data_IF_205699345982
#
_entry.id   IF_205699345982
#
_cell.length_a   1.000
_cell.length_b   1.000
_cell.length_c   1.000
_cell.angle_alpha   90.00
_cell.angle_beta   90.00
_cell.angle_gamma   90.00
#
_symmetry.space_group_name_H-M   'P 1'
#
loop_
_entity.id
_entity.type
_entity.pdbx_description
1 polymer ?
#
# COMPACT_ATOMS: atom_id res chain seq x y z
N UNK A 1 10.01 13.63 -3.55
CA UNK A 1 9.98 12.27 -2.59
C UNK A 1 11.51 11.78 -2.66
N UNK A 2 12.44 11.16 -1.74
CA UNK A 2 13.46 10.50 -2.27
C UNK A 2 13.30 9.17 -2.13
N UNK A 3 12.50 8.57 -2.28
CA UNK A 3 12.16 6.94 -2.54
C UNK A 3 11.11 7.17 -3.53
N UNK A 4 11.31 6.27 -4.33
CA UNK A 4 9.66 5.83 -5.21
C UNK A 4 8.80 4.49 -4.88
N UNK A 5 7.45 5.41 -4.65
CA UNK A 5 6.33 4.65 -4.93
C UNK A 5 5.91 4.02 -6.01
N UNK A 6 4.99 3.09 -6.09
CA UNK A 6 4.46 1.91 -6.64
C UNK A 6 3.41 3.12 -7.66
N UNK A 7 3.27 3.14 -9.07
CA UNK A 7 2.13 3.77 -9.49
C UNK A 7 0.81 2.79 -9.59
N UNK A 8 -0.40 3.25 -8.83
CA UNK A 8 -1.67 2.61 -9.27
C UNK A 8 -1.92 3.20 -10.23
N UNK A 9 -2.42 1.98 -11.16
CA UNK A 9 -3.39 2.38 -12.61
C UNK A 9 -4.59 1.85 -12.49
N UNK A 10 -5.14 1.26 -13.60
CA UNK A 10 -6.21 0.91 -13.78
C UNK A 10 -6.58 0.33 -14.72
N UNK A 11 -6.81 -1.34 -15.17
CA UNK A 11 -7.05 -1.67 -16.88
C UNK A 11 -7.92 -0.86 -17.24
N UNK A 12 -9.00 -0.80 -16.34
CA UNK A 12 -10.68 -0.09 -16.81
C UNK A 12 -10.34 1.03 -17.48
N UNK A 13 -9.25 2.13 -17.42
CA UNK A 13 -9.08 3.60 -17.15
C UNK A 13 -7.86 4.01 -18.06
N UNK A 14 -6.74 3.09 -18.20
CA UNK A 14 -5.67 3.09 -18.94
C UNK A 14 -5.49 3.75 -20.41
N UNK A 15 -4.67 4.87 -20.44
CA UNK A 15 -4.95 5.49 -22.16
C UNK A 15 -4.01 4.76 -23.01
N UNK A 16 -2.52 4.18 -22.07
CA UNK A 16 -2.18 3.04 -23.29
C UNK A 16 -2.03 1.82 -22.27
N UNK A 17 -3.10 1.10 -23.19
CA UNK A 17 -3.26 -0.15 -22.02
C UNK A 17 -2.20 -1.09 -22.96
N UNK A 18 -1.89 -1.87 -22.23
CA UNK A 18 -0.99 -3.31 -22.96
C UNK A 18 -2.13 -4.29 -23.44
N UNK A 19 -1.30 -4.99 -24.01
CA UNK A 19 -2.49 -6.13 -24.73
C UNK A 19 -3.34 -7.10 -23.41
N UNK A 20 -2.61 -7.18 -22.76
CA UNK A 20 -3.07 -8.27 -21.61
C UNK A 20 -4.28 -7.43 -20.94
N UNK A 21 -4.00 -5.76 -20.68
CA UNK A 21 -5.09 -4.98 -20.30
C UNK A 21 -6.34 -4.72 -21.13
N UNK A 22 -6.17 -4.90 -22.60
CA UNK A 22 -6.87 -5.20 -23.24
C UNK A 22 -7.98 -6.08 -23.61
N UNK A 23 -7.40 -7.22 -23.22
CA UNK A 23 -7.89 -8.28 -23.22
C UNK A 23 -8.97 -8.66 -21.74
N UNK A 24 -8.24 -7.84 -20.47
CA UNK A 24 -8.82 -7.98 -19.17
C UNK A 24 -10.16 -7.13 -19.52
N UNK A 25 -9.99 -6.33 -19.92
CA UNK A 25 -11.09 -5.00 -20.38
C UNK A 25 -12.19 -5.97 -21.50
N UNK A 26 -12.03 -6.58 -22.13
CA UNK A 26 -12.77 -7.37 -22.93
C UNK A 26 -13.46 -8.63 -21.49
N UNK A 27 -13.18 -9.38 -21.22
CA UNK A 27 -13.27 -9.87 -20.41
C UNK A 27 -14.51 -9.38 -19.19
N UNK A 28 -13.70 -8.00 -18.28
CA UNK A 28 -14.63 -7.34 -17.53
C UNK A 28 -15.84 -6.93 -18.04
N UNK A 29 -16.47 -6.33 -19.52
CA UNK A 29 -17.17 -5.87 -20.56
C UNK A 29 -18.27 -7.20 -20.65
N UNK A 30 -17.65 -8.04 -20.66
CA UNK A 30 -18.69 -9.36 -21.13
C UNK A 30 -18.88 -10.05 -20.16
N UNK A 31 -19.93 -10.96 -20.35
CA UNK A 31 -20.09 -11.88 -18.92
C UNK A 31 -18.96 -12.87 -18.82
N UNK A 32 -18.56 -13.35 -16.99
CA UNK A 32 -17.39 -14.46 -17.56
C UNK A 32 -16.43 -13.92 -16.63
N UNK A 33 -16.05 -12.71 -16.43
CA UNK A 33 -14.76 -12.72 -15.61
C UNK A 33 -14.79 -13.18 -14.27
N UNK A 34 -15.67 -14.01 -13.75
CA UNK A 34 -15.09 -15.11 -12.72
C UNK A 34 -14.79 -16.57 -13.25
N UNK A 35 -14.40 -16.91 -14.28
CA UNK A 35 -14.11 -17.65 -15.09
C UNK A 35 -12.54 -18.33 -14.40
N UNK A 36 -12.46 -19.83 -14.65
CA UNK A 36 -11.26 -20.40 -14.16
C UNK A 36 -9.98 -19.77 -15.60
N UNK A 37 -10.64 -19.96 -16.81
CA UNK A 37 -10.08 -19.35 -18.08
C UNK A 37 -9.12 -18.00 -17.57
N UNK A 38 -9.40 -17.18 -17.15
CA UNK A 38 -9.20 -15.35 -16.96
C UNK A 38 -8.10 -15.29 -15.73
N UNK A 39 -7.63 -16.49 -15.11
CA UNK A 39 -6.48 -16.85 -13.66
C UNK A 39 -5.43 -16.58 -14.42
N UNK A 40 -5.11 -17.25 -15.37
CA UNK A 40 -4.44 -17.56 -16.14
C UNK A 40 -3.30 -15.79 -16.92
N UNK A 41 -4.29 -15.16 -17.51
CA UNK A 41 -4.76 -14.13 -18.15
C UNK A 41 -4.17 -12.93 -16.90
N UNK A 42 -4.85 -13.59 -15.84
CA UNK A 42 -4.29 -12.16 -14.39
C UNK A 42 -3.10 -12.32 -13.86
N UNK A 43 -2.82 -13.79 -14.03
CA UNK A 43 -1.43 -14.52 -13.79
C UNK A 43 -0.18 -13.69 -14.32
N UNK A 44 -0.75 -13.70 -15.74
CA UNK A 44 0.34 -13.25 -16.91
C UNK A 44 0.02 -11.22 -16.89
N UNK A 45 -0.80 -10.72 -16.08
CA UNK A 45 -0.95 -9.42 -15.87
C UNK A 45 -0.33 -9.01 -14.73
N UNK A 46 -0.36 -10.09 -13.50
CA UNK A 46 0.51 -9.50 -12.42
C UNK A 46 2.22 -9.77 -12.96
N UNK A 47 2.61 -10.46 -13.65
CA UNK A 47 4.11 -10.64 -14.32
C UNK A 47 4.40 -9.28 -14.80
N UNK A 48 3.41 -8.56 -15.22
CA UNK A 48 3.23 -7.49 -16.28
C UNK A 48 3.87 -5.92 -15.49
N UNK A 49 2.79 -6.33 -13.99
CA UNK A 49 2.64 -5.04 -13.15
C UNK A 49 3.97 -5.09 -12.41
N UNK A 50 4.70 -6.47 -11.98
CA UNK A 50 5.89 -6.73 -11.40
C UNK A 50 7.38 -6.14 -12.45
N UNK A 51 7.43 -5.96 -13.14
CA UNK A 51 8.32 -6.27 -14.21
C UNK A 51 8.50 -3.91 -14.42
N UNK A 52 6.93 -3.40 -14.73
CA UNK A 52 6.43 -2.11 -15.38
C UNK A 52 6.57 -1.42 -13.68
N UNK A 53 6.80 -2.41 -12.85
CA UNK A 53 6.63 -0.90 -11.02
C UNK A 53 4.87 -0.34 -10.85
N UNK A 54 4.17 -1.20 -11.78
CA UNK A 54 2.80 -0.70 -11.44
C UNK A 54 2.26 -1.30 -10.76
N UNK A 55 1.23 -1.29 -10.27
CA UNK A 55 0.16 -1.68 -9.34
C UNK A 55 -1.37 -1.50 -9.82
N UNK A 56 -2.01 -2.64 -9.92
CA UNK A 56 -3.83 -2.71 -10.32
C UNK A 56 -4.17 -3.11 -9.05
N UNK A 57 -4.95 -3.00 -8.14
CA UNK A 57 -5.57 -3.45 -6.61
C UNK A 57 -6.70 -4.19 -7.21
N UNK A 58 -7.67 -3.98 -8.13
CA UNK A 58 -8.62 -4.66 -8.61
C UNK A 58 -8.13 -5.38 -9.24
N UNK A 59 -8.06 -5.95 -9.76
CA UNK A 59 -6.70 -7.21 -10.71
C UNK A 59 -6.22 -7.74 -10.14
N UNK A 60 -5.48 -7.46 -8.90
CA UNK A 60 -4.52 -8.46 -7.71
C UNK A 60 -6.01 -8.84 -6.77
N UNK A 61 -6.55 -7.94 -6.40
CA UNK A 61 -7.78 -8.49 -5.92
C UNK A 61 -8.86 -9.88 -6.45
N UNK A 62 -8.75 -8.96 -7.00
CA UNK A 62 -10.20 -10.19 -8.30
C UNK A 62 -9.23 -11.71 -8.52
N UNK A 63 -7.69 -11.18 -8.69
CA UNK A 63 -7.36 -12.91 -8.44
C UNK A 63 -6.89 -13.42 -7.37
N UNK A 64 -6.54 -12.80 -6.61
CA UNK A 64 -7.09 -13.45 -5.37
C UNK A 64 -8.45 -14.08 -4.54
N UNK A 65 -9.18 -13.59 -5.59
CA UNK A 65 -10.41 -13.73 -5.12
C UNK A 65 -11.14 -15.25 -6.23
N UNK A 66 -10.29 -15.52 -7.16
CA UNK A 66 -10.25 -16.49 -7.93
C UNK A 66 -9.58 -17.76 -7.37
N UNK A 67 -8.75 -17.54 -6.87
CA UNK A 67 -7.88 -18.28 -5.83
C UNK A 67 -8.93 -18.96 -5.16
N UNK A 68 -9.84 -18.39 -4.21
CA UNK A 68 -10.60 -18.79 -3.10
C UNK A 68 -11.37 -19.74 -4.46
N UNK A 69 -11.77 -19.15 -5.02
CA UNK A 69 -13.36 -19.45 -5.87
C UNK A 69 -12.46 -21.43 -6.60
N UNK A 70 -11.63 -21.15 -7.06
CA UNK A 70 -11.06 -22.01 -7.92
C UNK A 70 -9.58 -22.87 -7.03
N UNK A 71 -9.50 -24.04 -5.92
CA UNK A 71 -8.06 -24.29 -5.06
C UNK A 71 -7.09 -24.92 -6.20
N UNK A 72 -7.88 -25.35 -7.17
CA UNK A 72 -6.81 -26.12 -7.99
C UNK A 72 -5.70 -25.64 -8.90
N UNK A 73 -6.42 -24.05 -9.35
CA UNK A 73 -5.59 -23.23 -9.74
C UNK A 73 -4.56 -22.54 -9.10
N UNK A 74 -4.53 -22.70 -7.69
CA UNK A 74 -3.63 -22.03 -6.71
C UNK A 74 -2.16 -21.69 -6.34
N UNK A 75 -1.56 -20.91 -6.61
CA UNK A 75 -0.02 -20.31 -6.85
C UNK A 75 0.96 -19.67 -5.94
N UNK A 76 1.06 -20.48 -5.06
CA UNK A 76 1.71 -19.61 -3.82
C UNK A 76 2.60 -18.36 -3.95
N UNK A 77 3.43 -18.53 -4.92
CA UNK A 77 4.15 -17.73 -5.52
C UNK A 77 3.34 -16.66 -6.16
N UNK A 78 2.44 -16.67 -6.57
CA UNK A 78 1.78 -14.97 -7.24
C UNK A 78 0.87 -14.88 -5.59
N UNK A 79 0.34 -15.51 -4.97
CA UNK A 79 -0.13 -15.07 -3.80
C UNK A 79 0.56 -14.29 -2.95
N UNK A 80 2.03 -14.92 -2.83
CA UNK A 80 3.24 -13.73 -2.38
C UNK A 80 3.44 -12.78 -3.06
N UNK A 81 3.54 -12.31 -4.07
CA UNK A 81 3.66 -11.55 -5.17
C UNK A 81 3.02 -9.96 -4.82
N UNK A 82 1.67 -10.52 -4.97
CA UNK A 82 0.09 -9.78 -4.69
C UNK A 82 0.62 -9.23 -3.30
N UNK A 83 1.01 -9.97 -2.11
CA UNK A 83 0.86 -9.22 -1.24
C UNK A 83 2.14 -8.18 -0.76
N UNK A 84 3.46 -8.83 -1.32
CA UNK A 84 4.67 -7.88 -1.47
C UNK A 84 4.12 -6.42 -2.68
N UNK A 85 3.32 -6.50 -3.53
CA UNK A 85 2.91 -5.19 -4.21
C UNK A 85 2.13 -4.48 -3.12
N UNK A 86 1.22 -5.53 -2.60
CA UNK A 86 0.29 -4.48 -1.72
C UNK A 86 1.18 -3.73 -0.07
N UNK A 87 2.47 -4.52 0.07
CA UNK A 87 3.39 -3.83 0.88
C UNK A 87 3.78 -2.57 0.31
N UNK A 88 4.42 -1.98 -0.45
CA UNK A 88 4.96 -1.81 -1.49
C UNK A 88 4.10 -0.33 -1.94
N UNK A 89 2.47 -0.99 -1.79
CA UNK A 89 1.35 0.48 -2.24
C UNK A 89 0.96 1.08 -0.95
N UNK A 90 1.26 0.77 0.34
CA UNK A 90 1.58 1.25 1.77
C UNK A 90 1.69 2.94 1.46
N UNK A 91 0.53 3.60 2.32
CA UNK A 91 -0.33 3.51 3.08
C UNK A 91 -1.16 2.84 2.49
N UNK A 92 -1.92 2.69 1.67
CA UNK A 92 -2.96 1.67 0.79
C UNK A 92 -3.38 0.72 1.67
N UNK A 93 -4.91 0.76 2.06
CA UNK A 93 -5.43 -0.42 2.47
C UNK A 93 -5.25 -1.89 1.79
N UNK A 94 -4.72 -1.63 0.54
CA UNK A 94 -4.51 -2.80 -0.61
C UNK A 94 -4.07 -3.86 0.42
N UNK A 95 -2.95 -3.92 1.22
CA UNK A 95 -2.22 -5.05 1.97
C UNK A 95 -3.52 -5.78 2.95
N UNK A 96 -3.68 -4.98 3.61
CA UNK A 96 -5.25 -5.73 4.06
C UNK A 96 -6.26 -6.59 3.58
N UNK A 97 -6.50 -5.69 2.56
CA UNK A 97 -7.68 -6.55 1.89
C UNK A 97 -6.74 -7.84 1.42
N UNK A 98 -5.72 -7.81 1.17
CA UNK A 98 -5.35 -8.79 0.15
C UNK A 98 -4.86 -10.12 1.40
N UNK A 99 -4.34 -9.73 2.54
CA UNK A 99 -4.39 -11.04 3.38
C UNK A 99 -5.50 -11.12 3.92
N UNK A 100 -6.74 -10.46 4.01
CA UNK A 100 -7.90 -11.33 4.56
C UNK A 100 -8.56 -12.47 3.47
N UNK A 101 -7.75 -11.90 2.11
CA UNK A 101 -8.34 -12.96 0.75
C UNK A 101 -6.87 -14.06 0.57
N UNK A 102 -6.32 -14.18 1.51
CA UNK A 102 -5.07 -15.09 1.13
C UNK A 102 -6.31 -16.76 1.18
N UNK A 103 -5.84 -18.10 0.15
CA UNK A 103 -6.27 -18.82 0.81
C UNK A 103 -5.99 -19.75 1.98
N UNK A 104 -6.25 -20.49 2.85
CA UNK A 104 -6.08 -21.03 4.17
C UNK A 104 -4.88 -22.46 3.54
N UNK A 105 -5.25 -22.82 2.00
CA UNK A 105 -4.26 -24.18 1.90
C UNK A 105 -2.92 -23.57 1.83
N UNK A 106 -2.54 -22.34 1.23
CA UNK A 106 -1.26 -22.02 0.79
C UNK A 106 -0.90 -20.92 2.11
N UNK A 107 -1.94 -20.89 3.46
CA UNK A 107 -1.30 -20.02 4.43
C UNK A 107 -0.20 -19.78 4.90
N UNK A 108 0.55 -21.41 5.19
CA UNK A 108 1.24 -22.00 6.35
C UNK A 108 2.85 -22.39 5.00
N UNK A 109 2.30 -21.16 3.38
CA UNK A 109 3.80 -21.53 2.70
C UNK A 109 4.66 -20.57 3.19
N UNK A 110 6.03 -20.96 3.07
CA UNK A 110 7.06 -19.96 4.02
C UNK A 110 7.32 -18.86 3.60
N UNK A 111 6.86 -18.69 1.97
CA UNK A 111 7.01 -17.18 1.61
C UNK A 111 5.72 -16.44 1.53
N UNK A 112 4.58 -16.79 1.66
CA UNK A 112 3.41 -16.26 2.24
C UNK A 112 3.52 -16.08 3.56
N UNK A 113 3.35 -16.81 4.51
CA UNK A 113 4.11 -15.94 5.90
C UNK A 113 5.18 -15.49 6.13
N UNK A 114 6.15 -15.63 5.56
CA UNK A 114 6.88 -14.50 5.79
C UNK A 114 6.54 -12.81 5.30
N UNK A 115 6.04 -12.82 4.07
CA UNK A 115 5.42 -11.83 3.47
C UNK A 115 4.30 -10.79 4.30
N UNK A 116 3.53 -11.76 4.87
CA UNK A 116 2.38 -11.81 6.24
C UNK A 116 2.90 -10.93 7.36
N UNK A 117 3.88 -11.86 7.38
CA UNK A 117 4.38 -11.19 8.88
C UNK A 117 5.18 -9.56 8.62
N UNK A 118 5.70 -9.91 7.98
CA UNK A 118 6.74 -8.31 7.62
C UNK A 118 5.79 -7.28 6.77
N UNK A 119 4.86 -7.42 6.21
CA UNK A 119 3.47 -6.73 6.44
C UNK A 119 2.98 -5.88 7.50
N UNK A 120 2.82 -7.06 8.30
CA UNK A 120 2.78 -6.50 9.53
C UNK A 120 2.97 -5.66 10.31
N UNK A 121 4.11 -6.34 10.57
CA UNK A 121 5.47 -5.21 11.05
C UNK A 121 5.49 -3.39 10.72
N UNK A 122 5.06 -3.51 9.37
CA UNK A 122 5.07 -2.38 8.90
C UNK A 122 3.92 -1.83 9.16
N UNK A 123 2.89 -2.38 9.07
CA UNK A 123 1.72 -1.78 9.51
C UNK A 123 1.77 -1.42 10.85
N UNK A 124 2.26 -1.99 11.92
CA UNK A 124 2.17 -1.77 13.23
C UNK A 124 3.76 -0.55 13.47
N UNK A 125 3.81 -0.11 12.08
CA UNK A 125 5.19 0.78 12.49
C UNK A 125 6.32 0.16 13.68
N UNK A 126 6.31 -1.24 13.30
CA UNK A 126 7.45 -1.63 13.99
C UNK A 126 8.88 -2.18 13.33
N UNK A 127 9.36 -0.56 12.07
CA UNK A 127 10.19 -0.86 11.25
C UNK A 127 11.92 -1.20 11.51
N UNK A 128 12.38 -1.06 12.84
CA UNK A 128 13.22 -1.72 13.28
C UNK A 128 13.28 -3.47 13.72
N UNK A 129 12.49 -3.85 13.85
CA UNK A 129 12.02 -4.89 13.64
C UNK A 129 11.86 -5.75 12.45
N UNK A 130 11.15 -5.20 11.59
CA UNK A 130 11.23 -5.41 9.69
C UNK A 130 12.47 -5.86 8.95
N UNK A 131 13.58 -4.74 9.74
CA UNK A 131 14.82 -5.37 8.98
C UNK A 131 15.73 -6.29 9.68
N UNK A 132 15.53 -6.82 10.40
CA UNK A 132 15.72 -8.14 10.97
C UNK A 132 15.24 -9.13 10.25
N UNK A 133 14.29 -9.59 9.65
CA UNK A 133 13.52 -10.39 9.44
C UNK A 133 13.85 -10.73 7.81
N UNK A 134 13.65 -11.78 7.37
CA UNK A 134 13.83 -12.27 5.87
C UNK A 134 12.92 -11.69 4.98
N UNK A 135 13.54 -10.79 4.08
CA UNK A 135 13.15 -10.23 3.10
C UNK A 135 13.35 -10.78 1.86
N UNK A 136 14.46 -12.38 1.87
CA UNK A 136 14.91 -12.46 0.11
C UNK A 136 13.72 -12.92 -0.92
N UNK A 137 12.61 -13.13 -0.49
CA UNK A 137 11.51 -13.54 -1.82
C UNK A 137 11.12 -12.20 -2.15
N UNK A 138 10.72 -11.26 -1.08
CA UNK A 138 9.95 -9.50 -1.43
C UNK A 138 11.55 -8.80 -2.41
N UNK A 139 12.69 -9.06 -2.05
CA UNK A 139 13.67 -8.05 -2.69
C UNK A 139 13.72 -8.93 -3.99
N UNK A 140 13.37 -9.87 -4.64
CA UNK A 140 12.83 -10.29 -5.73
C UNK A 140 11.79 -9.49 -6.27
N UNK A 141 11.14 -9.00 -6.08
CA UNK A 141 10.42 -7.30 -6.61
C UNK A 141 10.78 -6.11 -6.76
N UNK A 142 11.29 -5.85 -8.34
CA UNK A 142 12.02 -4.28 -8.22
C UNK A 142 11.57 -3.49 -7.70
N UNK A 143 12.04 -2.47 -6.84
CA UNK A 143 11.79 -1.60 -5.93
C UNK A 143 11.41 -1.89 -4.85
N UNK A 144 10.96 -3.26 -4.00
CA UNK A 144 10.75 -3.61 -2.76
C UNK A 144 11.09 -2.31 -1.55
N UNK A 145 12.21 -2.57 -1.46
CA UNK A 145 12.81 -1.82 -0.51
C UNK A 145 12.75 -0.15 -0.65
N UNK A 146 12.84 0.17 -1.59
CA UNK A 146 12.55 1.82 -2.23
C UNK A 146 11.35 2.34 -1.79
N UNK A 147 10.12 1.02 -2.10
CA UNK A 147 9.27 1.35 -1.64
C UNK A 147 8.42 1.45 0.19
N UNK A 148 9.42 0.66 0.75
CA UNK A 148 9.22 0.33 2.19
C UNK A 148 9.71 1.81 2.97
N UNK A 149 11.08 1.85 2.47
CA UNK A 149 11.65 3.19 2.72
C UNK A 149 10.67 4.52 2.33
N UNK A 150 10.44 4.51 1.31
CA UNK A 150 9.36 5.87 1.51
C UNK A 150 7.91 5.66 2.38
N UNK A 151 7.50 4.00 2.31
CA UNK A 151 6.51 4.36 3.24
C UNK A 151 6.54 5.06 4.72
N UNK A 152 7.71 4.03 5.33
CA UNK A 152 8.64 4.52 6.05
C UNK A 152 8.75 6.27 6.43
N UNK A 153 9.08 6.95 5.72
CA UNK A 153 9.30 8.46 5.59
C UNK A 153 8.39 9.09 5.83
N UNK A 154 7.30 8.92 4.88
CA UNK A 154 5.75 8.77 5.49
C UNK A 154 5.29 9.67 6.20
N UNK A 155 5.13 8.04 6.59
CA UNK A 155 4.74 7.71 8.32
C UNK A 155 5.81 8.88 9.76
N UNK A 156 7.10 9.14 8.90
CA UNK A 156 7.92 9.80 9.83
C UNK A 156 7.41 11.17 9.85
N UNK A 157 7.46 12.00 8.40
CA UNK A 157 6.81 12.81 8.03
C UNK A 157 5.55 13.27 8.72
N UNK A 158 4.80 12.36 8.52
CA UNK A 158 3.38 12.63 9.27
C UNK A 158 3.22 12.85 10.67
N UNK A 159 4.32 11.96 11.29
CA UNK A 159 4.08 11.69 13.45
C UNK A 159 4.66 12.65 14.08
N UNK A 160 6.31 13.01 13.37
CA UNK A 160 6.96 13.91 13.61
C UNK A 160 7.14 15.40 13.96
N UNK A 161 6.91 16.28 13.96
CA UNK A 161 7.52 17.24 14.00
C UNK A 161 9.31 17.69 14.36
N UNK A 162 9.54 16.94 15.21
CA UNK A 162 11.02 16.71 15.12
C UNK A 162 11.89 15.54 15.28
N UNK A 163 12.74 14.83 14.97
CA UNK A 163 13.14 13.80 15.65
C UNK A 163 14.65 13.08 15.48
N UNK A 164 15.31 12.93 16.48
CA UNK A 164 16.72 12.53 16.23
C UNK A 164 17.37 11.89 15.24
N UNK A 165 18.53 12.16 14.16
CA UNK A 165 19.40 11.64 13.41
C UNK A 165 19.09 10.16 14.10
N UNK A 166 20.05 9.86 15.21
CA UNK A 166 19.87 8.06 15.06
C UNK A 166 18.57 7.48 15.03
N UNK A 167 17.79 7.81 15.79
CA UNK A 167 16.58 7.25 15.68
C UNK A 167 15.88 6.99 13.94
N UNK A 168 16.02 8.29 13.43
CA UNK A 168 15.75 8.22 12.12
C UNK A 168 16.45 7.19 11.10
N UNK A 169 17.53 7.10 11.43
CA UNK A 169 18.85 6.18 11.04
C UNK A 169 18.29 4.78 10.99
N UNK A 170 17.90 4.17 12.26
CA UNK A 170 17.78 3.23 13.06
C UNK A 170 16.08 2.95 12.49
N UNK A 171 15.59 3.47 12.22
CA UNK A 171 14.04 3.39 11.07
C UNK A 171 14.04 3.02 9.66
N UNK A 172 15.07 3.87 9.29
CA UNK A 172 14.98 3.61 7.47
C UNK A 172 16.17 2.52 7.35
N UNK A 173 16.83 2.14 8.18
CA UNK A 173 18.17 1.67 7.94
C UNK A 173 19.05 1.74 6.82
N UNK A 174 19.76 3.35 7.20
CA UNK A 174 19.78 3.56 6.06
C UNK A 174 21.82 4.64 6.80
N UNK A 175 22.38 4.78 6.01
CA UNK A 175 23.65 5.24 6.35
C UNK A 175 23.81 6.93 6.78
N UNK A 176 24.96 7.64 7.62
CA UNK A 176 24.94 8.92 7.85
C UNK A 176 24.78 9.58 6.40
N UNK A 177 25.20 9.02 5.53
CA UNK A 177 25.95 9.70 3.93
C UNK A 177 24.30 10.10 3.09
N UNK A 178 23.51 8.77 3.39
CA UNK A 178 22.12 9.17 2.80
C UNK A 178 20.97 9.63 3.22
N UNK A 179 21.50 9.73 4.77
CA UNK A 179 20.58 10.91 5.73
C UNK A 179 20.56 12.02 5.11
N UNK A 180 21.76 12.66 4.74
CA UNK A 180 22.04 14.14 4.27
C UNK A 180 21.24 14.22 3.10
N UNK A 181 21.31 13.25 2.21
CA UNK A 181 20.42 13.61 1.10
C UNK A 181 18.99 12.84 0.61
N UNK A 182 18.79 12.11 1.69
CA UNK A 182 16.99 11.90 1.92
C UNK A 182 16.67 13.31 2.69
N UNK A 183 17.29 14.13 3.79
CA UNK A 183 17.07 15.66 4.02
C UNK A 183 16.53 16.73 3.06
N UNK A 184 17.57 16.61 2.35
CA UNK A 184 17.65 17.71 1.25
C UNK A 184 16.72 17.47 0.06
N UNK A 185 16.11 15.97 -0.26
CA UNK A 185 15.62 15.76 -0.94
C UNK A 185 13.69 15.85 -0.39
N UNK A 186 13.82 16.01 0.79
CA UNK A 186 12.64 16.08 1.76
C UNK A 186 12.01 17.92 1.83
N UNK A 187 13.55 18.52 1.87
CA UNK A 187 13.57 20.02 2.33
C UNK A 187 13.28 20.19 3.67
N UNK A 188 14.34 19.22 4.22
CA UNK A 188 13.80 19.33 6.09
C UNK A 188 15.11 20.17 6.23
N UNK A 189 14.93 20.58 7.81
CA UNK A 189 16.58 21.02 8.63
C UNK A 189 17.00 20.41 9.54
N UNK A 190 18.33 19.83 9.56
CA UNK A 190 19.49 19.62 10.67
C UNK A 190 19.96 21.04 11.47
N UNK A 191 19.53 20.80 12.81
CA UNK A 191 19.73 21.53 13.58
C UNK A 191 20.37 20.24 14.87
N UNK A 192 22.32 20.05 14.46
CA UNK A 192 22.43 19.39 15.17
C UNK A 192 22.43 17.71 15.33
N UNK A 193 21.90 17.63 15.94
CA UNK A 193 21.21 16.01 16.19
C UNK A 193 20.36 16.02 16.07
N UNK A 194 19.41 17.13 15.63
CA UNK A 194 17.96 16.76 15.65
C UNK A 194 17.81 16.98 14.23
N UNK A 195 16.53 16.89 13.35
CA UNK A 195 16.24 16.84 12.37
C UNK A 195 14.82 17.04 12.03
N UNK A 196 14.36 18.42 11.91
CA UNK A 196 13.22 19.24 11.79
C UNK A 196 12.47 18.84 10.35
N UNK A 197 11.07 18.93 10.64
CA UNK A 197 10.23 18.21 9.27
C UNK A 197 9.13 19.56 9.39
N UNK A 198 9.12 19.53 8.13
CA UNK A 198 8.45 20.67 8.02
C UNK A 198 6.93 20.50 8.15
N UNK A 199 6.26 21.48 8.90
CA UNK A 199 4.78 21.05 8.93
C UNK A 199 3.84 20.97 8.30
N UNK A 200 3.13 19.75 7.81
CA UNK A 200 1.64 19.25 7.00
C UNK A 200 0.63 19.22 7.78
N UNK A 201 -0.40 18.74 6.57
CA UNK A 201 -1.75 18.99 7.25
C UNK A 201 -1.85 18.28 8.19
N UNK A 202 -1.22 17.05 8.37
CA UNK A 202 -1.23 15.92 9.07
C UNK A 202 -0.39 15.70 10.45
N UNK A 203 0.65 16.94 10.51
CA UNK A 203 1.66 16.46 11.77
C UNK A 203 1.11 18.31 12.47
N UNK A 204 0.33 18.62 12.02
CA UNK A 204 -0.20 19.77 12.92
C UNK A 204 -1.55 19.80 13.82
N UNK A 205 -1.29 20.15 14.56
CA UNK A 205 -2.12 20.12 16.12
C UNK A 205 -3.47 21.00 15.09
N UNK A 206 -4.80 20.05 14.54
CA UNK A 206 -5.62 20.57 13.98
C UNK A 206 -6.86 20.29 15.06
N UNK A 207 -6.90 21.94 15.31
CA UNK A 207 -8.41 22.21 16.57
C UNK A 207 -9.99 22.00 15.49
N UNK A 208 -10.53 20.56 16.05
CA UNK A 208 -11.77 20.39 15.49
C UNK A 208 -12.78 21.61 16.44
N UNK A 209 -12.95 21.97 15.51
CA UNK A 209 -14.20 22.90 16.02
C UNK A 209 -15.66 22.49 15.85
N UNK A 210 -15.59 21.84 16.84
CA UNK A 210 -17.22 21.40 17.43
C UNK A 210 -17.91 22.07 17.63
N UNK A 211 -18.36 22.80 16.29
CA UNK A 211 -19.75 23.74 16.45
C UNK A 211 -20.59 23.01 15.72
N UNK A 212 -21.67 22.41 16.21
CA UNK A 212 -22.90 21.75 15.33
C UNK A 212 -23.54 23.35 15.07
N UNK A 213 -23.27 23.19 13.67
CA UNK A 213 -23.62 23.92 12.64
C UNK A 213 -25.37 23.31 12.74
N UNK A 214 -26.30 23.81 13.34
CA UNK A 214 -27.55 23.87 13.58
C UNK A 214 -28.08 24.90 12.69
N UNK A 215 -28.52 24.63 11.20
CA UNK A 215 -29.37 25.77 10.30
C UNK A 215 -30.50 25.77 10.77
N UNK A 216 -31.23 26.65 10.19
CA UNK A 216 -32.75 27.24 10.34
C UNK A 216 -33.56 26.01 10.34
N UNK A 217 -33.08 26.04 8.60
CA UNK A 217 -33.74 24.43 7.97
C UNK A 217 -33.34 22.94 8.98
N UNK A 218 -32.92 22.68 9.47
CA UNK A 218 -33.32 21.91 10.37
C UNK A 218 -33.76 21.40 11.36
N UNK A 219 -34.06 23.26 12.30
CA UNK A 219 -34.98 23.63 12.98
C UNK A 219 -36.26 23.47 12.58
N UNK A 220 -36.88 23.83 11.22
CA UNK A 220 -37.86 23.70 10.59
C UNK A 220 -38.15 22.60 10.35
N UNK A 221 -37.37 21.55 10.39
CA UNK A 221 -37.78 19.70 10.21
C UNK A 221 -38.37 19.47 11.34
N UNK A 222 -38.26 19.79 12.62
CA UNK A 222 -38.60 19.44 13.82
C UNK A 222 -40.18 20.53 14.07
N UNK A 223 -39.92 21.52 14.04
CA UNK A 223 -40.90 22.24 14.26
C UNK A 223 -42.28 21.60 13.36
N UNK A 224 -42.06 21.54 11.71
CA UNK A 224 -43.21 20.58 10.90
C UNK A 224 -43.73 19.42 11.85
N UNK A 225 -42.57 18.84 12.22
CA UNK A 225 -42.82 17.22 13.09
C UNK A 225 -43.45 17.48 13.65
N UNK A 226 -43.33 18.21 14.75
CA UNK A 226 -44.02 18.25 16.05
C UNK A 226 -45.48 19.35 16.40
N UNK A 227 -45.99 19.96 15.07
CA UNK A 227 -46.80 21.13 14.79
C UNK A 227 -47.93 19.83 14.09
N UNK A 228 -47.61 18.91 13.99
CA UNK A 228 -49.37 17.77 13.48
C UNK A 228 -49.38 16.81 14.42
#
# INVERSE_FOLDING_TARGET
MAFQQQTTVDFVTAKNASATQQQLLAVHNGRGFCEQANVAILETYLAEQVKNSTVDIDASLALLKLYQVYPATVNAENVAKVLVKGIMSLPSTFFTGASTMVPESIREDANVTAVLHTGFLLQSCLFEDFWKEDVTFAEKVPGFLQSVRAYILTAISRSHSVISTDVFKAKLNVSDKEVADIVAAEKWTVAGSLIQINPNEDNQMQAKKVQENIEFEDVLKVIHTLSR
#
